data_IF_854069019990
#
_entry.id   IF_854069019990
#
_cell.length_a   1.000
_cell.length_b   1.000
_cell.length_c   1.000
_cell.angle_alpha   90.00
_cell.angle_beta   90.00
_cell.angle_gamma   90.00
#
_symmetry.space_group_name_H-M   'P 1'
#
loop_
_entity.id
_entity.type
_entity.pdbx_description
1 polymer ?
#
# COMPACT_ATOMS: atom_id res chain seq x y z
N UNK A 1 -4.20 9.37 -9.40
CA UNK A 1 -5.92 9.72 -9.48
C UNK A 1 -6.01 11.34 -9.26
N UNK A 2 -5.99 11.73 -7.39
CA UNK A 2 -6.32 13.17 -7.55
C UNK A 2 -4.84 14.28 -7.87
N UNK A 3 -4.13 13.73 -8.03
CA UNK A 3 -2.90 14.62 -8.70
C UNK A 3 -3.04 15.07 -10.33
N UNK A 4 -4.02 14.42 -10.41
CA UNK A 4 -4.31 14.64 -12.38
C UNK A 4 -5.32 15.71 -12.35
N UNK A 5 -6.00 16.06 -10.88
CA UNK A 5 -7.34 17.21 -10.89
C UNK A 5 -6.72 18.69 -10.57
N UNK A 6 -5.48 18.41 -10.68
CA UNK A 6 -4.95 19.88 -10.07
C UNK A 6 -4.62 20.96 -11.05
N UNK A 7 -4.97 22.27 -11.55
CA UNK A 7 -4.88 22.66 -12.66
C UNK A 7 -3.45 22.95 -13.32
N UNK A 8 -2.27 23.14 -12.64
CA UNK A 8 -0.68 23.09 -12.61
C UNK A 8 -0.01 22.39 -11.61
N UNK A 9 1.67 22.40 -12.67
CA UNK A 9 2.24 21.62 -11.50
C UNK A 9 3.10 22.82 -10.30
N UNK A 10 2.75 23.84 -10.32
CA UNK A 10 3.28 24.55 -9.34
C UNK A 10 1.75 24.34 -7.99
N UNK A 11 0.46 24.33 -8.17
CA UNK A 11 -0.47 23.37 -7.30
C UNK A 11 0.09 22.14 -7.30
N UNK A 12 0.04 21.12 -8.01
CA UNK A 12 0.84 19.76 -7.78
C UNK A 12 1.76 19.60 -6.41
N UNK A 13 3.03 20.49 -6.68
CA UNK A 13 3.59 20.89 -5.98
C UNK A 13 3.44 21.42 -4.52
N UNK A 14 2.98 22.25 -4.20
CA UNK A 14 1.82 23.10 -2.69
C UNK A 14 1.44 21.86 -2.39
N UNK A 15 0.39 20.65 -2.86
CA UNK A 15 -0.47 19.59 -2.91
C UNK A 15 0.87 18.58 -2.07
N UNK A 16 2.07 18.45 -2.88
CA UNK A 16 3.30 17.28 -1.94
C UNK A 16 3.70 18.34 -0.86
N UNK A 17 3.35 19.15 -0.93
CA UNK A 17 4.41 20.31 0.80
C UNK A 17 3.40 20.04 1.56
N UNK A 18 1.75 20.25 1.55
CA UNK A 18 1.09 20.47 2.46
C UNK A 18 1.14 19.34 3.12
N UNK A 19 0.93 18.06 2.17
CA UNK A 19 0.45 16.37 2.44
C UNK A 19 1.74 15.56 3.00
N UNK A 20 3.02 15.98 2.94
CA UNK A 20 4.53 15.61 3.26
C UNK A 20 4.37 16.25 5.05
N UNK A 21 3.92 17.97 4.96
CA UNK A 21 3.62 18.59 5.90
C UNK A 21 2.44 17.85 7.05
N UNK A 22 1.54 17.32 6.83
CA UNK A 22 0.41 16.74 7.55
C UNK A 22 1.26 15.41 8.28
N UNK A 23 1.86 14.89 7.23
CA UNK A 23 2.21 13.51 7.52
C UNK A 23 3.78 13.55 8.42
N UNK A 24 4.53 14.20 7.96
CA UNK A 24 5.39 14.56 9.16
C UNK A 24 4.84 15.18 10.62
N UNK A 25 3.89 15.89 10.65
CA UNK A 25 3.69 16.50 11.84
C UNK A 25 2.76 15.01 12.46
N UNK A 26 2.13 14.42 11.71
CA UNK A 26 0.95 13.45 12.85
C UNK A 26 2.01 12.01 12.84
N UNK A 27 3.39 11.74 11.93
CA UNK A 27 4.25 11.37 12.93
C UNK A 27 4.93 11.96 14.10
N UNK A 28 5.17 12.91 14.39
CA UNK A 28 5.58 13.77 15.54
C UNK A 28 4.50 13.43 16.86
N UNK A 29 3.56 13.93 16.36
CA UNK A 29 2.24 13.44 17.18
C UNK A 29 2.18 11.82 17.86
N UNK A 30 2.17 10.83 16.99
CA UNK A 30 2.44 9.34 17.00
C UNK A 30 3.86 9.22 18.13
N UNK A 31 4.61 10.07 18.09
CA UNK A 31 6.06 10.07 19.25
C UNK A 31 5.14 10.16 20.44
N UNK A 32 4.33 11.11 20.26
CA UNK A 32 4.17 11.61 21.74
C UNK A 32 2.60 10.66 22.50
N UNK A 33 1.93 10.66 22.24
CA UNK A 33 1.05 9.47 22.04
C UNK A 33 2.04 8.28 22.55
N UNK A 34 2.88 7.66 21.93
CA UNK A 34 3.55 6.50 22.08
C UNK A 34 4.05 6.60 23.79
N UNK A 35 4.91 7.68 23.61
CA UNK A 35 5.33 7.57 25.19
C UNK A 35 4.92 7.87 26.10
N UNK A 36 3.44 9.13 25.93
CA UNK A 36 2.16 8.84 26.84
C UNK A 36 1.38 7.64 27.01
N UNK A 37 1.50 6.74 25.98
CA UNK A 37 1.11 5.79 26.55
C UNK A 37 1.42 4.79 27.66
N UNK A 38 3.44 4.52 27.06
CA UNK A 38 4.36 4.23 28.04
C UNK A 38 4.07 4.57 29.34
N UNK A 39 3.82 5.98 29.62
CA UNK A 39 4.04 6.58 31.07
C UNK A 39 2.44 6.33 31.59
N UNK A 40 1.51 6.10 31.09
CA UNK A 40 -0.21 6.67 32.39
C UNK A 40 -0.44 5.07 31.75
N UNK A 41 -0.16 4.40 30.89
CA UNK A 41 -0.82 3.05 30.52
C UNK A 41 0.20 1.94 30.87
N UNK A 42 1.31 2.09 30.39
CA UNK A 42 2.33 0.70 30.74
C UNK A 42 2.62 0.95 31.88
N UNK A 43 2.48 1.06 32.68
CA UNK A 43 2.04 0.71 34.52
C UNK A 43 0.98 1.08 35.23
N UNK A 44 -0.06 0.99 34.63
CA UNK A 44 -0.89 0.84 35.04
C UNK A 44 -2.24 -0.33 34.79
N UNK A 45 -2.23 -1.13 36.47
CA UNK A 45 -3.27 -2.48 36.36
C UNK A 45 -4.12 -2.67 35.90
N UNK A 46 -5.02 -1.60 35.66
CA UNK A 46 -6.41 -1.09 35.13
C UNK A 46 -6.38 -1.36 33.84
N UNK A 47 -5.42 -1.27 33.04
CA UNK A 47 -5.23 -1.91 31.82
C UNK A 47 -4.88 -2.96 31.25
N UNK A 48 -4.40 -3.65 32.10
CA UNK A 48 -3.79 -5.00 32.11
C UNK A 48 -4.73 -5.95 32.61
N UNK A 49 -4.32 -7.08 31.59
CA UNK A 49 -5.09 -8.46 32.08
C UNK A 49 -4.44 -9.37 32.75
N UNK A 50 -5.12 -10.42 33.41
CA UNK A 50 -4.56 -11.48 34.43
C UNK A 50 -3.05 -11.83 34.31
N UNK A 51 -2.65 -11.68 32.80
CA UNK A 51 -1.40 -12.00 32.73
C UNK A 51 -0.17 -11.07 32.60
N UNK A 52 -1.04 -9.67 32.77
CA UNK A 52 -0.05 -8.24 32.59
C UNK A 52 0.28 -7.91 31.05
N UNK A 53 -0.81 -8.35 30.20
CA UNK A 53 -0.58 -7.46 28.89
C UNK A 53 -1.25 -7.18 28.82
N UNK A 54 -1.96 -5.93 27.86
CA UNK A 54 -2.73 -4.51 27.74
C UNK A 54 -4.03 -5.37 27.04
N UNK A 55 -5.12 -4.98 27.84
CA UNK A 55 -6.37 -5.41 27.62
C UNK A 55 -7.04 -5.03 26.00
N UNK A 56 -7.33 -6.07 25.44
CA UNK A 56 -7.21 -5.74 23.74
C UNK A 56 -5.92 -5.75 23.06
N UNK A 57 -4.81 -6.22 23.61
CA UNK A 57 -3.54 -5.76 22.89
C UNK A 57 -2.74 -4.64 21.93
N UNK A 58 -1.56 -4.89 21.84
CA UNK A 58 -1.13 -3.63 21.76
C UNK A 58 -1.78 -2.11 20.90
N UNK A 59 -2.26 -3.02 19.83
CA UNK A 59 -3.38 -2.13 19.09
C UNK A 59 -4.54 -1.11 19.78
N UNK A 60 -4.28 -1.14 21.18
CA UNK A 60 -5.25 -0.64 22.03
C UNK A 60 -4.55 0.85 22.91
N UNK A 61 -3.65 0.67 22.50
CA UNK A 61 -2.57 1.63 23.36
C UNK A 61 -2.93 3.25 23.01
N UNK A 62 -3.11 3.57 22.04
CA UNK A 62 -3.63 4.78 21.94
C UNK A 62 -5.21 4.87 22.37
N UNK A 63 -6.13 3.84 22.40
CA UNK A 63 -7.40 4.08 22.86
C UNK A 63 -7.58 3.90 24.37
N UNK A 64 -6.29 3.25 25.00
CA UNK A 64 -6.49 3.40 26.95
C UNK A 64 -5.46 4.38 26.75
N UNK A 65 -4.78 5.40 26.37
CA UNK A 65 -4.18 6.58 26.25
C UNK A 65 -5.17 7.36 26.74
N UNK A 66 -6.33 7.46 25.55
CA UNK A 66 -7.38 8.19 25.58
C UNK A 66 -8.74 8.71 27.26
N UNK A 67 -8.53 7.30 27.55
CA UNK A 67 -8.81 6.87 28.68
C UNK A 67 -8.12 6.96 29.82
N UNK A 68 -7.66 6.89 30.37
CA UNK A 68 -5.95 7.52 30.91
C UNK A 68 -5.86 9.06 31.04
N UNK A 69 -6.28 9.46 30.10
CA UNK A 69 -6.05 11.20 29.92
C UNK A 69 -7.28 11.98 30.29
N UNK A 70 -8.12 11.29 29.86
CA UNK A 70 -9.60 12.31 29.65
C UNK A 70 -10.93 11.10 30.15
N UNK A 71 -11.14 10.04 30.41
CA UNK A 71 -12.03 8.99 30.80
C UNK A 71 -12.56 8.71 30.22
N UNK A 72 -14.00 8.63 30.25
CA UNK A 72 -14.98 7.94 29.27
C UNK A 72 -15.46 8.61 28.56
N UNK A 73 -15.35 10.04 28.34
CA UNK A 73 -15.78 10.90 27.80
C UNK A 73 -15.04 11.26 26.48
N UNK A 74 -13.62 11.09 26.38
CA UNK A 74 -12.27 10.95 25.90
C UNK A 74 -11.91 9.38 24.79
N UNK A 75 -12.12 8.93 26.02
CA UNK A 75 -12.24 6.98 25.21
C UNK A 75 -13.48 7.28 24.38
N UNK A 76 -14.52 7.69 24.42
CA UNK A 76 -15.84 7.61 23.42
C UNK A 76 -15.57 8.26 22.86
N UNK A 77 -15.01 9.78 22.51
CA UNK A 77 -14.37 10.19 21.51
C UNK A 77 -13.79 9.90 20.45
N UNK A 78 -12.70 9.55 21.08
CA UNK A 78 -11.53 8.87 20.29
C UNK A 78 -12.19 7.32 19.75
N UNK A 79 -12.78 6.53 20.03
CA UNK A 79 -13.42 5.47 19.55
C UNK A 79 -14.53 5.56 18.61
N UNK A 80 -15.21 6.76 18.84
CA UNK A 80 -15.93 7.29 17.59
C UNK A 80 -15.09 7.41 16.90
N UNK A 81 -13.93 8.96 16.66
CA UNK A 81 -13.22 9.22 15.55
C UNK A 81 -12.62 7.81 14.81
N UNK A 82 -11.94 6.57 15.55
CA UNK A 82 -11.45 5.97 14.83
C UNK A 82 -12.28 5.44 14.02
N UNK A 83 -14.01 4.77 14.92
CA UNK A 83 -14.39 4.06 13.94
C UNK A 83 -14.90 4.95 12.49
N UNK A 84 -15.07 6.05 12.60
CA UNK A 84 -15.78 6.87 11.67
C UNK A 84 -14.13 6.93 10.66
N UNK A 85 -13.00 7.03 10.92
CA UNK A 85 -11.95 6.79 10.36
C UNK A 85 -11.71 5.79 9.41
N UNK A 86 -11.93 4.19 10.08
CA UNK A 86 -11.50 3.40 9.44
C UNK A 86 -12.95 3.40 8.56
N UNK A 87 -14.12 3.13 8.78
CA UNK A 87 -15.35 3.34 7.87
C UNK A 87 -15.01 4.66 6.38
N UNK A 88 -14.37 5.34 6.45
CA UNK A 88 -14.26 6.36 5.95
C UNK A 88 -13.17 5.39 4.81
N UNK A 89 -12.23 4.83 5.77
CA UNK A 89 -10.61 4.39 4.60
C UNK A 89 -11.15 2.91 3.81
N UNK A 90 -12.02 2.28 4.60
CA UNK A 90 -12.89 1.08 4.06
C UNK A 90 -13.39 1.16 2.81
N UNK A 91 -14.21 2.06 2.87
CA UNK A 91 -15.09 2.43 1.75
C UNK A 91 -14.45 2.85 0.50
N UNK A 92 -13.52 4.18 0.93
CA UNK A 92 -12.65 4.33 -0.47
C UNK A 92 -11.55 3.45 -0.98
N UNK A 93 -10.87 2.51 -0.06
CA UNK A 93 -10.06 1.37 -0.62
C UNK A 93 -10.58 0.27 -1.69
N UNK A 94 -12.13 0.07 -1.22
CA UNK A 94 -13.06 -0.91 -1.51
C UNK A 94 -13.28 -0.29 -2.94
N UNK A 95 -13.44 1.06 -3.39
CA UNK A 95 -14.27 1.35 -4.14
C UNK A 95 -13.02 1.48 -4.86
N UNK A 96 -11.62 2.02 -4.90
CA UNK A 96 -9.97 1.96 -5.64
C UNK A 96 -9.87 0.38 -6.07
N UNK A 97 -10.58 -0.78 -5.13
CA UNK A 97 -10.17 -1.53 -5.88
C UNK A 97 -11.11 -2.55 -6.31
N UNK A 98 -12.06 -2.38 -6.35
CA UNK A 98 -13.67 -2.20 -7.33
C UNK A 98 -13.34 -1.92 -8.62
N UNK A 99 -12.54 -0.78 -8.17
CA UNK A 99 -12.58 -0.35 -10.21
C UNK A 99 -11.39 -0.43 -10.61
N UNK A 100 -10.80 -0.73 -10.34
CA UNK A 100 -8.84 -1.81 -10.53
C UNK A 100 -9.60 -3.25 -11.09
N UNK A 101 -10.47 -3.82 -10.88
CA UNK A 101 -11.07 -5.03 -11.05
C UNK A 101 -11.99 -4.43 -12.13
N UNK A 102 -12.86 -3.94 -12.37
CA UNK A 102 -14.17 -3.62 -13.17
C UNK A 102 -13.48 -3.10 -14.69
N UNK A 103 -12.08 -1.89 -14.04
CA UNK A 103 -11.92 -1.46 -15.57
C UNK A 103 -10.07 -1.79 -15.92
N UNK A 104 -9.79 -1.95 -15.38
CA UNK A 104 -8.25 -3.18 -15.31
C UNK A 104 -8.42 -4.56 -16.15
N UNK A 105 -9.24 -5.08 -15.00
CA UNK A 105 -9.00 -6.40 -15.79
C UNK A 105 -10.62 -6.77 -16.71
N UNK A 106 -11.46 -6.67 -15.75
CA UNK A 106 -12.57 -6.67 -16.55
C UNK A 106 -12.79 -6.06 -18.42
N UNK A 107 -13.19 -5.04 -18.27
CA UNK A 107 -13.11 -3.61 -19.60
C UNK A 107 -11.99 -3.88 -20.45
N UNK A 108 -11.21 -3.94 -19.67
CA UNK A 108 -9.49 -3.98 -20.68
C UNK A 108 -8.74 -5.25 -21.13
N UNK A 109 -9.20 -6.24 -20.26
CA UNK A 109 -8.78 -7.86 -20.43
C UNK A 109 -9.90 -8.69 -20.84
N UNK A 110 -11.24 -8.61 -19.84
CA UNK A 110 -11.72 -10.05 -20.39
C UNK A 110 -12.84 -9.06 -21.03
N UNK A 111 -13.40 -8.41 -21.64
CA UNK A 111 -14.18 -7.64 -22.63
C UNK A 111 -14.07 -6.38 -23.40
N UNK A 112 -13.25 -6.37 -24.21
CA UNK A 112 -12.96 -5.36 -24.76
C UNK A 112 -14.16 -4.48 -25.01
N UNK A 113 -14.53 -3.47 -24.51
CA UNK A 113 -15.75 -2.78 -24.79
C UNK A 113 -16.95 -3.34 -23.79
N UNK A 114 -16.52 -3.19 -23.12
CA UNK A 114 -17.72 -3.66 -22.19
C UNK A 114 -18.67 -2.16 -22.01
N UNK A 115 -20.57 -2.50 -21.41
CA UNK A 115 -20.88 -1.05 -21.33
C UNK A 115 -20.66 -0.93 -19.94
N UNK A 116 -21.19 0.54 -20.14
CA UNK A 116 -20.65 1.27 -18.60
C UNK A 116 -22.03 0.39 -17.56
N UNK A 117 -22.90 -0.42 -17.95
CA UNK A 117 -24.10 -0.58 -17.19
C UNK A 117 -23.43 -2.66 -16.49
N UNK A 118 -22.53 -2.85 -17.22
CA UNK A 118 -21.97 -4.24 -17.24
C UNK A 118 -20.88 -3.96 -16.24
N UNK A 119 -19.55 -2.66 -16.54
CA UNK A 119 -18.61 -2.17 -15.34
C UNK A 119 -19.54 -2.15 -13.68
N UNK A 120 -20.40 -1.59 -14.07
CA UNK A 120 -20.95 -1.48 -12.76
C UNK A 120 -21.78 -2.51 -12.16
N UNK A 121 -22.04 -3.22 -12.45
CA UNK A 121 -22.60 -4.57 -12.38
C UNK A 121 -21.25 -5.38 -11.53
N UNK A 122 -19.80 -5.84 -12.54
CA UNK A 122 -18.75 -5.83 -11.86
C UNK A 122 -18.55 -5.41 -10.66
N UNK A 123 -18.26 -3.92 -10.85
CA UNK A 123 -17.67 -3.47 -9.58
C UNK A 123 -18.67 -3.54 -8.66
N UNK A 124 -19.92 -3.38 -8.69
CA UNK A 124 -20.58 -4.11 -7.22
C UNK A 124 -20.52 -4.88 -6.84
N UNK A 125 -20.56 -6.00 -7.41
CA UNK A 125 -20.05 -7.39 -7.68
C UNK A 125 -18.46 -7.81 -6.46
N UNK A 126 -17.44 -6.99 -7.01
CA UNK A 126 -16.28 -6.96 -6.81
C UNK A 126 -16.10 -6.49 -5.53
N UNK A 127 -17.00 -5.42 -4.51
CA UNK A 127 -17.14 -4.78 -4.00
C UNK A 127 -17.44 -5.84 -2.25
N UNK A 128 -18.33 -6.55 -2.78
CA UNK A 128 -19.13 -7.44 -2.25
C UNK A 128 -17.87 -8.65 -1.61
N UNK A 129 -17.56 -9.27 -2.80
CA UNK A 129 -16.59 -10.00 -2.67
C UNK A 129 -15.11 -9.59 -1.82
N UNK A 130 -14.49 -8.53 -2.45
CA UNK A 130 -13.38 -7.52 -1.75
C UNK A 130 -13.60 -7.71 -0.02
N UNK A 131 -14.93 -7.64 0.38
CA UNK A 131 -15.61 -6.77 1.56
C UNK A 131 -15.88 -8.24 2.14
N UNK A 132 -15.94 -9.44 1.30
CA UNK A 132 -15.93 -10.36 2.63
C UNK A 132 -14.81 -11.18 2.95
N UNK A 133 -13.97 -10.33 1.80
CA UNK A 133 -12.60 -11.50 2.34
C UNK A 133 -11.45 -10.59 2.88
N UNK A 134 -12.14 -9.87 3.10
CA UNK A 134 -11.48 -8.35 3.89
C UNK A 134 -11.84 -9.02 5.19
N UNK A 135 -13.34 -9.16 5.28
CA UNK A 135 -13.51 -9.19 6.97
C UNK A 135 -12.98 -10.84 7.45
N UNK A 136 -13.20 -11.73 6.63
CA UNK A 136 -12.19 -13.18 6.84
C UNK A 136 -10.86 -12.75 7.38
N UNK A 137 -10.30 -12.22 6.57
CA UNK A 137 -8.92 -11.83 6.61
C UNK A 137 -8.84 -11.01 7.65
N UNK A 138 -9.32 -10.48 8.47
CA UNK A 138 -9.76 -9.63 9.44
C UNK A 138 -9.77 -9.89 10.95
N UNK A 139 -10.39 -11.38 10.96
CA UNK A 139 -11.20 -12.48 12.19
C UNK A 139 -10.05 -13.20 12.32
N UNK A 140 -8.81 -13.30 10.78
CA UNK A 140 -7.95 -14.11 10.93
C UNK A 140 -6.27 -13.64 11.74
N UNK A 141 -6.00 -12.49 11.29
CA UNK A 141 -5.66 -11.62 11.79
C UNK A 141 -5.43 -10.37 13.06
N UNK A 142 -6.82 -10.96 13.22
CA UNK A 142 -7.15 -9.81 14.43
C UNK A 142 -6.34 -9.43 15.59
N UNK A 143 -5.29 -10.87 16.40
CA UNK A 143 -4.20 -10.62 17.18
C UNK A 143 -2.76 -9.99 16.37
N UNK A 144 -2.66 -9.67 15.57
CA UNK A 144 -1.46 -9.27 14.93
C UNK A 144 -1.52 -7.86 14.97
N UNK A 145 -0.28 -7.36 15.12
CA UNK A 145 0.15 -6.20 15.31
C UNK A 145 -0.20 -4.96 13.61
N UNK A 146 -1.25 -4.19 13.95
CA UNK A 146 -1.14 -3.92 12.67
C UNK A 146 -0.25 -3.05 11.85
N UNK A 147 0.53 -2.18 12.35
CA UNK A 147 1.64 -1.89 11.98
C UNK A 147 2.75 -2.78 11.23
N UNK A 148 2.40 -3.80 11.90
CA UNK A 148 3.42 -5.18 10.76
C UNK A 148 2.54 -5.57 9.94
N UNK A 149 1.20 -5.67 9.78
CA UNK A 149 0.30 -6.12 8.42
C UNK A 149 0.68 -5.02 7.74
N UNK A 150 0.25 -3.79 7.83
CA UNK A 150 0.79 -2.27 6.80
C UNK A 150 2.09 -2.56 6.32
N UNK A 151 3.32 -2.89 7.01
CA UNK A 151 4.81 -3.03 6.79
C UNK A 151 4.84 -4.11 5.82
N UNK A 152 3.98 -5.06 5.70
CA UNK A 152 4.02 -6.77 4.95
C UNK A 152 3.44 -6.20 3.37
N UNK A 153 2.31 -5.59 3.24
CA UNK A 153 1.29 -5.17 2.46
C UNK A 153 2.17 -3.89 1.55
N UNK A 154 2.88 -2.74 2.63
CA UNK A 154 3.61 -2.27 1.54
C UNK A 154 5.14 -2.63 1.21
N UNK A 155 5.40 -3.77 1.76
CA UNK A 155 6.70 -4.41 1.68
C UNK A 155 6.40 -4.81 -0.24
N UNK A 156 4.84 -5.48 -0.05
CA UNK A 156 4.64 -6.29 -1.36
C UNK A 156 4.58 -5.27 -2.35
N UNK A 157 4.00 -3.98 -2.28
CA UNK A 157 3.54 -2.81 -3.02
C UNK A 157 4.89 -2.05 -3.67
N UNK A 158 5.91 -2.17 -2.88
CA UNK A 158 6.93 -1.26 -2.57
C UNK A 158 8.10 -2.22 -3.99
N UNK A 159 7.98 -3.46 -3.76
CA UNK A 159 8.48 -4.90 -4.28
C UNK A 159 7.95 -4.29 -5.82
N UNK A 160 6.87 -4.29 -6.14
CA UNK A 160 6.40 -4.51 -7.79
C UNK A 160 6.38 -2.89 -8.48
N UNK A 161 6.01 -2.05 -7.53
CA UNK A 161 5.49 -0.61 -8.06
C UNK A 161 6.93 0.30 -8.64
N UNK A 162 7.87 0.61 -7.24
CA UNK A 162 8.93 1.36 -6.95
C UNK A 162 10.11 1.30 -8.19
N UNK A 163 10.69 -0.15 -8.45
CA UNK A 163 11.37 -0.28 -9.00
C UNK A 163 11.11 -0.25 -10.70
N UNK A 164 9.75 -1.00 -11.16
CA UNK A 164 8.71 0.06 -12.20
C UNK A 164 8.63 1.20 -12.58
N UNK A 165 8.17 1.83 -11.54
CA UNK A 165 7.80 3.41 -11.88
C UNK A 165 9.44 4.15 -11.92
N UNK A 166 10.21 4.11 -10.96
CA UNK A 166 11.86 4.43 -11.07
C UNK A 166 12.03 4.40 -12.19
N UNK A 167 12.62 2.91 -12.56
CA UNK A 167 12.70 2.60 -14.02
C UNK A 167 12.12 3.14 -15.49
N UNK A 168 11.30 3.39 -15.30
CA UNK A 168 10.52 3.92 -16.30
C UNK A 168 10.37 5.31 -16.76
N UNK A 169 11.14 5.96 -15.56
CA UNK A 169 11.29 7.81 -15.27
C UNK A 169 13.11 7.91 -15.85
N UNK A 170 13.48 6.90 -15.63
CA UNK A 170 15.35 7.31 -15.45
C UNK A 170 15.88 6.34 -16.64
N UNK A 171 15.26 5.34 -16.79
CA UNK A 171 16.11 4.56 -17.34
C UNK A 171 15.56 3.92 -18.88
N UNK A 172 16.75 4.59 -19.99
CA UNK A 172 16.01 4.62 -21.42
C UNK A 172 16.02 3.37 -22.15
N UNK A 173 16.36 1.99 -21.29
CA UNK A 173 16.51 0.72 -21.78
C UNK A 173 15.27 -0.03 -20.99
N UNK A 174 14.08 0.28 -20.51
CA UNK A 174 13.46 -0.49 -20.33
C UNK A 174 12.57 -1.10 -21.35
N UNK A 175 12.10 -1.80 -20.84
CA UNK A 175 11.36 -2.53 -21.71
C UNK A 175 9.58 -3.06 -21.49
N UNK A 176 8.80 -3.17 -21.84
CA UNK A 176 7.38 -4.40 -21.29
C UNK A 176 7.65 -5.37 -20.64
N UNK A 177 7.95 -6.14 -21.26
CA UNK A 177 9.08 -7.21 -21.30
C UNK A 177 9.53 -7.65 -19.88
N UNK A 178 10.47 -6.39 -19.95
CA UNK A 178 11.53 -6.42 -18.43
C UNK A 178 10.52 -5.93 -17.07
N UNK A 179 9.36 -5.29 -17.54
CA UNK A 179 9.01 -4.58 -16.32
C UNK A 179 7.76 -5.70 -16.39
N UNK A 180 7.36 -6.43 -16.44
CA UNK A 180 6.56 -7.47 -16.64
C UNK A 180 7.26 -8.22 -15.76
N UNK A 181 7.88 -9.29 -16.27
CA UNK A 181 8.99 -10.64 -15.80
C UNK A 181 9.70 -9.67 -14.44
N UNK A 182 10.43 -9.10 -14.68
CA UNK A 182 10.71 -8.04 -13.24
C UNK A 182 9.69 -7.76 -11.70
N UNK A 183 8.63 -7.37 -11.87
CA UNK A 183 7.78 -6.97 -11.94
C UNK A 183 7.11 -8.10 -10.92
N UNK A 184 6.80 -9.30 -12.07
CA UNK A 184 6.27 -10.76 -11.13
C UNK A 184 7.59 -11.16 -10.03
N UNK A 185 8.69 -11.26 -10.64
CA UNK A 185 9.62 -11.58 -9.79
C UNK A 185 9.91 -11.04 -8.49
N UNK A 186 10.13 -9.37 -8.19
CA UNK A 186 9.65 -8.81 -7.26
C UNK A 186 8.31 -9.19 -6.37
N UNK A 187 7.41 -9.31 -7.09
CA UNK A 187 5.68 -9.61 -6.03
C UNK A 187 6.40 -11.11 -5.88
N UNK A 188 6.51 -12.54 -6.44
CA UNK A 188 6.71 -13.66 -5.98
C UNK A 188 7.80 -13.76 -4.94
N UNK A 189 8.69 -13.01 -5.21
CA UNK A 189 10.22 -12.96 -3.93
C UNK A 189 9.25 -12.33 -2.47
N UNK A 190 8.47 -11.65 -3.15
CA UNK A 190 8.07 -10.65 -1.56
C UNK A 190 6.67 -11.67 -0.77
N UNK A 191 6.21 -12.45 -1.58
CA UNK A 191 4.78 -13.12 -1.28
C UNK A 191 5.51 -13.97 -0.47
N UNK A 192 6.35 -14.97 -1.02
CA UNK A 192 7.70 -16.24 -0.44
C UNK A 192 7.93 -16.06 0.52
N UNK A 193 9.03 -15.19 0.68
CA UNK A 193 9.41 -14.37 1.87
C UNK A 193 8.64 -14.23 3.10
N UNK A 194 7.56 -13.47 2.27
CA UNK A 194 7.03 -13.10 3.55
C UNK A 194 6.13 -14.53 4.09
N UNK A 195 5.86 -15.80 3.56
CA UNK A 195 5.17 -16.65 4.03
C UNK A 195 5.77 -17.38 4.87
N UNK A 196 7.22 -17.62 4.11
CA UNK A 196 8.46 -18.31 4.93
C UNK A 196 9.13 -17.24 6.36
N UNK A 197 8.93 -16.22 6.18
CA UNK A 197 9.04 -15.12 7.17
C UNK A 197 8.37 -15.81 8.75
N UNK A 198 8.87 -15.07 9.89
CA UNK A 198 8.55 -15.31 11.31
C UNK A 198 6.97 -15.18 11.58
N UNK A 199 6.46 -14.15 10.88
CA UNK A 199 5.06 -13.48 11.29
C UNK A 199 3.78 -14.76 10.70
N UNK A 200 4.09 -15.06 8.97
CA UNK A 200 3.18 -15.96 8.53
C UNK A 200 3.65 -17.74 9.16
N UNK A 201 4.79 -17.68 8.89
CA UNK A 201 5.54 -19.00 9.27
C UNK A 201 5.19 -19.56 10.70
N UNK A 202 5.53 -18.99 11.66
CA UNK A 202 5.99 -18.98 13.25
C UNK A 202 4.43 -18.71 13.87
N UNK A 203 4.36 -17.45 14.08
CA UNK A 203 3.06 -16.80 14.25
C UNK A 203 1.91 -17.16 13.95
N UNK A 204 1.52 -17.63 12.42
CA UNK A 204 -0.07 -18.02 12.24
C UNK A 204 0.20 -19.71 11.74
N UNK A 205 1.23 -20.64 11.04
CA UNK A 205 1.13 -21.36 10.67
C UNK A 205 1.70 -22.35 11.92
N UNK A 206 2.32 -21.85 13.40
CA UNK A 206 2.55 -22.79 14.01
C UNK A 206 4.41 -23.34 14.01
N UNK A 207 4.87 -22.70 12.92
CA UNK A 207 5.90 -23.76 12.82
C UNK A 207 7.34 -23.48 13.96
N UNK A 208 8.04 -24.22 14.24
CA UNK A 208 9.25 -23.95 15.50
C UNK A 208 10.30 -22.98 15.14
N UNK A 209 10.74 -22.54 13.80
CA UNK A 209 11.78 -21.39 13.37
C UNK A 209 11.66 -21.40 12.08
N UNK A 210 11.67 -19.94 11.64
CA UNK A 210 11.32 -19.24 10.69
C UNK A 210 12.12 -19.76 9.97
N UNK A 211 12.16 -20.37 7.99
CA UNK A 211 12.86 -20.41 7.01
C UNK A 211 13.44 -19.27 6.70
N UNK A 212 12.52 -18.02 6.57
CA UNK A 212 13.44 -16.49 6.10
C UNK A 212 13.74 -16.12 7.22
N UNK A 213 14.66 -15.46 8.40
CA UNK A 213 14.89 -14.74 9.60
C UNK A 213 14.61 -13.71 9.98
N UNK A 214 14.24 -13.02 8.35
CA UNK A 214 13.74 -11.28 8.45
C UNK A 214 12.23 -11.06 8.54
N UNK A 215 11.21 -10.31 9.11
CA UNK A 215 10.10 -10.42 9.39
C UNK A 215 9.94 -9.13 8.15
N UNK A 216 10.71 -8.29 7.55
CA UNK A 216 10.64 -7.37 6.41
C UNK A 216 11.49 -7.86 5.58
N UNK A 217 10.46 -8.75 4.52
CA UNK A 217 11.83 -9.33 3.08
C UNK A 217 10.94 -7.78 1.97
N UNK A 218 11.71 -6.66 2.52
CA UNK A 218 11.49 -5.97 1.02
C UNK A 218 12.38 -5.92 0.49
N UNK A 219 13.81 -5.36 1.47
CA UNK A 219 15.24 -5.61 1.16
C UNK A 219 15.17 -6.46 -0.42
N UNK A 220 14.91 -7.40 -0.09
CA UNK A 220 15.10 -8.72 -1.00
C UNK A 220 14.60 -8.49 -2.64
N UNK A 221 13.33 -7.98 -1.89
CA UNK A 221 12.12 -8.95 -2.94
C UNK A 221 12.39 -7.56 -4.09
N UNK A 222 12.69 -6.20 -3.72
CA UNK A 222 12.98 -5.02 -4.19
C UNK A 222 14.55 -5.39 -5.12
N UNK A 223 15.70 -5.32 -4.63
CA UNK A 223 16.45 -5.85 -4.99
C UNK A 223 16.51 -7.05 -6.66
N UNK A 224 15.31 -8.40 -5.78
CA UNK A 224 15.38 -8.73 -6.92
C UNK A 224 14.60 -8.55 -7.99
N UNK A 225 13.47 -7.42 -7.74
CA UNK A 225 12.97 -6.30 -8.53
C UNK A 225 13.80 -5.82 -9.87
N UNK A 226 14.56 -4.99 -9.16
CA UNK A 226 15.70 -4.25 -9.72
C UNK A 226 16.57 -4.97 -11.13
N UNK A 227 17.08 -5.95 -10.30
CA UNK A 227 17.77 -7.09 -10.90
C UNK A 227 17.29 -7.97 -12.07
N UNK A 228 16.17 -8.46 -11.71
CA UNK A 228 15.29 -8.82 -13.17
C UNK A 228 14.66 -7.93 -14.02
N UNK A 229 14.44 -6.57 -13.85
CA UNK A 229 13.68 -6.00 -14.46
C UNK A 229 14.92 -5.45 -15.50
N UNK A 230 16.18 -5.07 -15.11
CA UNK A 230 17.48 -5.03 -15.46
C UNK A 230 18.51 -5.95 -16.58
N UNK A 231 17.93 -7.11 -16.29
CA UNK A 231 18.23 -8.27 -16.53
C UNK A 231 17.49 -8.72 -18.30
N UNK A 232 16.12 -8.78 -17.76
CA UNK A 232 15.39 -9.00 -18.66
C UNK A 232 15.15 -7.53 -19.69
N UNK A 233 14.87 -6.34 -19.30
CA UNK A 233 15.61 -5.51 -20.53
C UNK A 233 16.49 -5.07 -21.13
N UNK A 234 17.68 -5.34 -20.92
CA UNK A 234 19.17 -5.44 -21.12
C UNK A 234 19.32 -6.67 -22.15
N UNK A 235 18.44 -7.81 -22.25
CA UNK A 235 18.43 -8.88 -23.24
C UNK A 235 17.29 -8.87 -23.80
N UNK A 236 16.64 -7.95 -24.04
CA UNK A 236 15.48 -7.70 -24.78
C UNK A 236 15.72 -6.91 -26.24
N UNK A 237 15.48 -7.63 -27.08
CA UNK A 237 15.92 -7.45 -28.68
C UNK A 237 14.70 -7.29 -29.09
N UNK A 238 13.45 -7.22 -28.92
CA UNK A 238 12.20 -7.62 -29.45
C UNK A 238 12.25 -5.87 -30.19
N UNK A 239 11.21 -6.45 -31.22
CA UNK A 239 11.34 -4.73 -32.02
C UNK A 239 10.05 -4.36 -31.55
N UNK A 240 9.54 -4.33 -30.14
CA UNK A 240 8.67 -3.90 -29.22
C UNK A 240 9.48 -3.19 -28.32
N UNK A 241 10.64 -3.72 -27.58
CA UNK A 241 11.64 -3.10 -26.76
C UNK A 241 12.49 -2.07 -27.50
N UNK A 242 12.69 -2.32 -28.56
CA UNK A 242 13.43 -1.19 -29.41
C UNK A 242 12.67 0.12 -30.07
N UNK A 243 11.70 -0.05 -30.02
CA UNK A 243 10.49 1.38 -30.17
C UNK A 243 10.11 2.07 -28.93
N UNK A 244 9.95 1.41 -27.69
CA UNK A 244 9.71 1.58 -26.79
C UNK A 244 11.56 2.55 -26.24
N UNK A 245 12.38 2.11 -26.40
CA UNK A 245 14.07 2.83 -26.10
C UNK A 245 13.84 4.15 -27.01
N UNK A 246 13.22 3.94 -28.20
CA UNK A 246 12.89 5.30 -29.10
C UNK A 246 12.06 6.19 -28.64
N UNK A 247 10.92 6.19 -27.72
CA UNK A 247 10.10 6.69 -27.59
C UNK A 247 10.12 7.61 -26.07
N UNK A 248 11.83 6.65 -25.20
CA UNK A 248 11.85 6.81 -24.16
C UNK A 248 12.27 8.68 -24.12
N UNK A 249 13.06 9.12 -25.32
CA UNK A 249 13.84 10.44 -25.30
C UNK A 249 12.69 11.41 -25.56
N UNK A 250 11.59 11.42 -26.10
CA UNK A 250 10.21 12.31 -26.03
C UNK A 250 9.53 12.82 -25.00
N UNK A 251 9.35 11.62 -24.35
CA UNK A 251 8.81 11.06 -23.09
C UNK A 251 9.30 11.48 -21.98
N UNK A 252 10.99 11.31 -22.01
CA UNK A 252 11.81 12.34 -20.81
C UNK A 252 11.67 13.72 -20.96
N UNK A 253 11.78 14.29 -21.82
CA UNK A 253 11.71 15.76 -22.47
C UNK A 253 10.69 16.04 -22.15
N UNK A 254 9.26 15.66 -22.47
CA UNK A 254 8.14 16.02 -22.31
C UNK A 254 6.91 16.11 -20.22
N UNK A 255 8.05 15.01 -19.67
CA UNK A 255 8.37 15.07 -18.36
C UNK A 255 9.08 16.09 -17.48
N UNK A 256 10.12 16.35 -18.08
CA UNK A 256 10.89 17.38 -17.19
C UNK A 256 10.29 19.14 -17.85
N UNK A 257 10.21 19.18 -19.50
CA UNK A 257 9.84 20.26 -19.66
C UNK A 257 8.14 20.87 -19.52
N UNK A 258 7.21 19.24 -19.43
CA UNK A 258 5.79 19.60 -19.34
C UNK A 258 5.34 20.19 -20.86
N UNK A 259 5.97 20.54 -21.66
CA UNK A 259 5.62 20.70 -22.87
C UNK A 259 5.03 20.08 -23.56
N UNK A 260 3.53 20.26 -23.92
CA UNK A 260 2.43 19.53 -24.49
C UNK A 260 1.36 18.90 -23.49
N UNK A 261 1.29 18.88 -22.39
CA UNK A 261 0.29 18.79 -21.45
C UNK A 261 -1.16 19.67 -21.33
N UNK A 262 -0.64 20.42 -22.14
CA UNK A 262 -2.19 21.05 -22.42
C UNK A 262 -3.08 20.60 -23.27
N UNK A 263 -2.72 19.38 -24.61
CA UNK A 263 -3.41 18.77 -25.31
C UNK A 263 -4.08 17.53 -24.38
N UNK A 264 -3.81 17.19 -23.80
CA UNK A 264 -4.65 16.47 -22.35
C UNK A 264 -5.49 16.60 -22.28
N UNK A 265 -5.95 17.62 -22.03
CA UNK A 265 -7.32 18.14 -21.69
C UNK A 265 -8.80 18.24 -22.32
N UNK A 266 -8.39 17.49 -23.49
CA UNK A 266 -9.51 17.22 -24.74
C UNK A 266 -10.25 16.02 -24.48
N UNK A 267 -10.07 14.79 -23.51
CA UNK A 267 -10.21 13.58 -23.59
C UNK A 267 -10.91 13.05 -22.28
#
# INVERSE_FOLDING_TARGET
>A
MRFFTVADAREARKSVFYATGFMGYFYILTFIIGFGAIMLVGGNPAFKDAAGALIGGNNMAAVHLADAVGGNLFLGFISAVAFATILAVVAGLTLAGASAVSHDLYANVIRKGASERDELKVSKITVLVLGVVAILLGILFEKQNIAFMVGLAFSIAASCNFPIILLSMYWSKLTTRGAMIGGWLGLLTAVILMILGPTIWVQILGHESAIFPYEYPALFSIAVAFIGIWLFSATDNSPEGNLEREKFRAQFIRSQTGLGVEQGRAH
#
